data_IF_845953817980
#
_entry.id   IF_845953817980
#
_cell.length_a   1.000
_cell.length_b   1.000
_cell.length_c   1.000
_cell.angle_alpha   90.00
_cell.angle_beta   90.00
_cell.angle_gamma   90.00
#
_symmetry.space_group_name_H-M   'P 1'
#
loop_
_entity.id
_entity.type
_entity.pdbx_description
1 polymer ?
#
# COMPACT_ATOMS: atom_id res chain seq x y z
N UNK A 1 14.88 1.71 9.26
CA UNK A 1 13.51 0.89 8.91
C UNK A 1 13.33 2.36 7.53
N UNK A 2 12.87 1.85 6.59
CA UNK A 2 12.35 2.74 5.34
C UNK A 2 10.75 2.47 5.55
N UNK A 3 9.80 3.57 5.85
CA UNK A 3 8.67 3.08 5.39
C UNK A 3 8.26 4.52 4.12
N UNK A 4 7.33 4.08 3.11
CA UNK A 4 6.71 4.57 2.23
C UNK A 4 5.15 4.65 2.65
N UNK A 5 4.49 5.55 1.98
CA UNK A 5 2.85 6.16 2.02
C UNK A 5 2.88 6.79 0.90
N UNK A 6 1.64 5.69 0.71
CA UNK A 6 0.86 6.07 -0.43
C UNK A 6 -0.49 6.35 -1.07
N UNK A 7 -0.73 7.21 -1.08
CA UNK A 7 -2.49 7.24 -1.22
C UNK A 7 -2.97 7.92 -2.36
N UNK A 8 -3.82 7.75 -3.31
CA UNK A 8 -3.93 8.16 -4.49
C UNK A 8 -4.54 9.35 -4.76
N UNK A 9 -5.16 9.69 -3.27
CA UNK A 9 -6.68 10.56 -3.24
C UNK A 9 -5.67 11.75 -2.18
N UNK A 10 -4.80 11.80 -1.73
CA UNK A 10 -3.80 12.37 -0.55
C UNK A 10 -2.99 13.02 -1.40
N UNK A 11 -3.61 14.38 -0.92
CA UNK A 11 -2.42 15.53 -1.54
C UNK A 11 -0.81 15.82 -0.54
N UNK A 12 -0.12 15.48 -1.27
CA UNK A 12 1.07 15.13 -0.18
C UNK A 12 1.47 16.26 0.10
N UNK A 13 1.31 17.84 -0.67
CA UNK A 13 1.79 18.62 -0.17
C UNK A 13 1.21 19.01 1.33
N UNK A 14 -1.08 18.99 1.41
CA UNK A 14 -1.37 18.92 2.81
C UNK A 14 -1.04 18.15 3.54
N UNK A 15 -0.82 17.16 3.55
CA UNK A 15 -0.01 15.67 4.38
C UNK A 15 1.13 16.28 5.11
N UNK A 16 1.79 16.72 4.43
CA UNK A 16 3.13 17.12 4.72
C UNK A 16 2.77 18.56 5.39
N UNK A 17 2.09 19.20 5.59
CA UNK A 17 1.50 20.58 6.20
C UNK A 17 1.06 20.44 7.59
N UNK A 18 0.10 19.27 7.71
CA UNK A 18 -1.02 18.98 9.06
C UNK A 18 0.02 17.87 9.37
N UNK A 19 0.63 17.23 9.02
CA UNK A 19 1.03 16.32 9.63
C UNK A 19 2.55 15.93 9.52
N UNK A 20 3.33 16.62 9.17
CA UNK A 20 4.84 16.47 8.78
C UNK A 20 5.46 15.28 8.27
N UNK A 21 4.09 14.90 7.27
CA UNK A 21 4.56 13.53 6.94
C UNK A 21 4.54 13.28 5.09
N UNK A 22 5.96 12.95 4.97
CA UNK A 22 6.41 12.47 3.03
C UNK A 22 5.44 11.38 2.46
N UNK A 23 4.75 11.48 1.94
CA UNK A 23 3.90 10.60 0.65
C UNK A 23 4.14 10.32 -0.68
N UNK A 24 4.37 9.36 -1.23
CA UNK A 24 4.23 9.18 -2.45
C UNK A 24 2.96 9.77 -3.23
N UNK A 25 3.21 10.11 -4.45
CA UNK A 25 2.37 10.43 -5.37
C UNK A 25 2.28 9.19 -6.47
N UNK A 26 3.33 8.86 -6.87
CA UNK A 26 2.88 7.74 -7.53
C UNK A 26 3.00 6.60 -6.93
N UNK A 27 2.47 4.95 -6.96
CA UNK A 27 2.59 3.53 -6.56
C UNK A 27 3.91 3.22 -7.03
N UNK A 28 5.00 3.26 -6.03
CA UNK A 28 6.27 2.77 -6.56
C UNK A 28 6.11 0.95 -7.04
N UNK A 29 5.94 1.28 -8.59
CA UNK A 29 6.36 -0.11 -9.12
C UNK A 29 7.92 -0.70 -8.95
N UNK A 30 7.57 -1.55 -8.56
CA UNK A 30 8.80 -2.63 -8.41
C UNK A 30 8.39 -3.26 -6.70
N UNK A 31 9.57 -4.12 -6.87
CA UNK A 31 9.79 -4.89 -5.65
C UNK A 31 11.04 -4.54 -4.29
N UNK A 32 10.85 -4.33 -3.32
CA UNK A 32 11.43 -4.71 -2.02
C UNK A 32 11.21 -4.09 -0.46
N UNK A 33 9.59 -4.42 -0.91
CA UNK A 33 8.90 -3.89 0.40
C UNK A 33 8.51 -5.42 1.27
N UNK A 34 9.56 -5.05 2.32
CA UNK A 34 9.29 -6.79 3.23
C UNK A 34 7.78 -7.12 3.66
N UNK A 35 6.72 -6.09 3.71
CA UNK A 35 5.49 -5.27 3.96
C UNK A 35 5.11 -4.96 3.21
N UNK A 36 3.09 -5.22 2.63
CA UNK A 36 2.67 -4.35 2.57
C UNK A 36 1.20 -4.32 3.30
N UNK A 37 0.80 -3.05 3.62
CA UNK A 37 -0.14 -3.10 4.41
C UNK A 37 -1.00 -1.78 3.45
N UNK A 38 -2.48 -2.67 3.22
CA UNK A 38 -3.55 -1.52 3.07
C UNK A 38 -4.53 -1.42 3.87
N UNK A 39 -4.29 0.29 4.51
CA UNK A 39 -4.95 0.51 5.71
C UNK A 39 -6.05 1.16 5.16
N UNK A 40 -6.79 1.45 3.83
CA UNK A 40 -7.94 1.98 3.66
C UNK A 40 -8.40 1.40 2.03
N UNK A 41 -9.60 1.13 2.03
CA UNK A 41 -10.65 0.69 0.99
C UNK A 41 -10.42 1.07 -0.59
N UNK A 42 -9.61 2.05 -0.75
CA UNK A 42 -9.72 2.72 -2.06
C UNK A 42 -9.97 1.85 -3.46
N UNK A 43 -10.85 1.47 -4.70
CA UNK A 43 -11.00 0.96 -5.28
C UNK A 43 -9.27 0.99 -6.24
N UNK A 44 -8.66 2.12 -6.16
CA UNK A 44 -7.54 2.20 -7.06
C UNK A 44 -6.73 1.18 -6.72
N UNK A 45 -6.48 0.49 -5.58
CA UNK A 45 -5.50 -0.06 -4.97
C UNK A 45 -6.11 -1.85 -5.61
N UNK A 46 -7.12 -1.89 -5.92
CA UNK A 46 -7.18 -3.26 -6.77
C UNK A 46 -7.04 -3.62 -8.04
N UNK A 47 -6.17 -2.16 -8.40
CA UNK A 47 -5.84 -2.31 -9.85
C UNK A 47 -4.19 -2.60 -9.59
N UNK A 48 -3.29 -2.73 -8.49
CA UNK A 48 -1.96 -3.01 -8.57
C UNK A 48 -2.16 -4.64 -8.42
N UNK A 49 -0.89 -4.65 -9.15
CA UNK A 49 -0.43 -6.53 -9.17
C UNK A 49 0.20 -6.62 -7.61
N UNK A 50 -0.86 -7.21 -6.66
CA UNK A 50 -0.15 -7.70 -5.27
C UNK A 50 0.13 -8.86 -5.74
N UNK A 51 0.02 -9.75 -6.64
CA UNK A 51 0.66 -11.26 -6.80
C UNK A 51 1.83 -11.11 -7.17
N UNK A 52 2.49 -10.13 -7.95
CA UNK A 52 3.83 -9.74 -7.78
C UNK A 52 4.71 -10.00 -6.61
N UNK A 53 4.05 -8.79 -6.04
CA UNK A 53 4.72 -8.60 -4.58
C UNK A 53 4.56 -9.88 -3.50
N UNK A 54 3.67 -10.66 -3.45
CA UNK A 54 3.70 -11.70 -3.03
C UNK A 54 4.38 -12.56 -3.06
N UNK A 55 4.44 -13.54 -4.78
CA UNK A 55 5.90 -14.05 -5.52
C UNK A 55 7.34 -13.51 -5.00
N UNK A 56 7.48 -12.67 -4.23
CA UNK A 56 9.17 -12.01 -4.48
C UNK A 56 9.26 -11.91 -2.66
N UNK A 57 8.00 -12.53 -1.90
CA UNK A 57 8.15 -12.50 -0.47
C UNK A 57 7.48 -11.33 0.41
N UNK A 58 6.92 -10.24 -0.12
CA UNK A 58 6.42 -9.16 0.53
C UNK A 58 5.17 -9.99 1.44
N UNK A 59 5.11 -9.41 2.78
CA UNK A 59 3.96 -9.66 3.49
C UNK A 59 2.85 -8.89 3.06
N UNK A 60 1.93 -9.14 2.75
CA UNK A 60 0.27 -8.80 2.48
C UNK A 60 -0.55 -8.67 3.60
N UNK A 61 -0.76 -7.72 3.98
CA UNK A 61 -1.69 -7.27 5.36
C UNK A 61 -3.28 -6.82 4.41
N UNK A 62 -3.97 -6.93 5.01
CA UNK A 62 -5.60 -6.09 4.42
C UNK A 62 -6.68 -5.59 5.38
N UNK A 63 -6.63 -4.41 5.54
CA UNK A 63 -6.82 -4.22 7.17
C UNK A 63 -8.49 -3.99 6.52
N UNK A 64 -8.64 -3.80 5.25
CA UNK A 64 -10.16 -3.75 4.84
C UNK A 64 -10.67 -4.24 4.13
N UNK A 65 -10.32 -5.94 3.99
CA UNK A 65 -10.79 -6.66 3.37
C UNK A 65 -11.27 -6.81 1.50
N UNK A 66 -10.35 -5.64 1.10
CA UNK A 66 -11.01 -5.74 0.31
C UNK A 66 -9.95 -6.10 -1.29
N UNK A 67 -8.74 -6.90 -1.26
CA UNK A 67 -8.02 -7.54 -1.91
C UNK A 67 -8.26 -9.03 -2.19
N UNK A 68 -8.28 -9.48 -3.09
CA UNK A 68 -8.24 -11.36 -3.49
C UNK A 68 -8.08 -11.84 -2.21
N UNK A 69 -8.71 -13.05 -1.86
CA UNK A 69 -8.06 -13.86 -0.67
C UNK A 69 -6.89 -14.41 -1.30
N UNK A 70 -6.17 -14.53 -2.03
CA UNK A 70 -5.19 -15.58 -2.74
C UNK A 70 -3.76 -14.77 -2.29
N UNK A 71 -3.99 -13.35 -2.69
CA UNK A 71 -2.82 -12.25 -2.34
C UNK A 71 -2.66 -11.91 -1.28
N UNK A 72 -3.51 -12.32 -0.04
CA UNK A 72 -2.99 -11.60 0.92
C UNK A 72 -2.44 -12.65 2.15
N UNK A 73 -1.98 -12.46 3.16
CA UNK A 73 -1.44 -13.30 3.86
C UNK A 73 -2.13 -13.19 5.42
N UNK A 74 -2.56 -12.27 5.73
CA UNK A 74 -3.98 -12.05 6.53
C UNK A 74 -4.26 -10.65 6.42
N UNK A 75 -5.48 -10.35 7.95
CA UNK A 75 -6.84 -9.61 7.41
C UNK A 75 -7.55 -9.62 8.71
N UNK A 76 -8.35 -8.71 8.76
CA UNK A 76 -9.59 -8.07 9.99
C UNK A 76 -10.52 -8.44 9.45
#
# INVERSE_FOLDING_TARGET
MKVDIFDPWANAAEVNHEYGIEILKEYPEGNGYGAIILAVAHNEFQKINMQEHKEKGTIIYDVKGILPKEVVDARL
#
